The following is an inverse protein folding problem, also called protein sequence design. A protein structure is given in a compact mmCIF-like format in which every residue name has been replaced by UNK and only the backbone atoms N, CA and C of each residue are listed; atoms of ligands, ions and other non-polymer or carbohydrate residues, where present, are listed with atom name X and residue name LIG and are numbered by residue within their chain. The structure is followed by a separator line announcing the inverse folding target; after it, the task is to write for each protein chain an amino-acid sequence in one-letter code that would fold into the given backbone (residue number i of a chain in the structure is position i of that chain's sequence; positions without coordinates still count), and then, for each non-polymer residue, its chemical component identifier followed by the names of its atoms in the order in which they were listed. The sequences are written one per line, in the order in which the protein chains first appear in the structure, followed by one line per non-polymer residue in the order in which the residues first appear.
data_IF_335449728893
#
_entry.id   IF_335449728893
#
_cell.length_a   1.000
_cell.length_b   1.000
_cell.length_c   1.000
_cell.angle_alpha   90.00
_cell.angle_beta   90.00
_cell.angle_gamma   90.00
#
_symmetry.space_group_name_H-M   'P 1'
#
loop_
_entity.id
_entity.type
_entity.pdbx_description
1 polymer ?
#
# COMPACT_ATOMS: atom_id res chain seq x y z
N UNK A 1 18.29 3.15 -2.97
CA UNK A 1 17.01 2.86 -2.40
C UNK A 1 16.97 2.96 -1.73
N UNK A 2 15.67 3.28 -0.98
CA UNK A 2 15.12 3.13 0.69
C UNK A 2 14.50 2.00 0.54
N UNK A 3 14.69 0.89 1.08
CA UNK A 3 14.15 -0.41 1.41
C UNK A 3 12.56 -0.60 1.37
N UNK A 4 11.80 0.49 1.59
CA UNK A 4 10.44 1.09 1.45
C UNK A 4 9.90 0.31 0.00
N UNK A 5 10.95 1.24 -0.94
CA UNK A 5 10.40 1.48 -2.19
C UNK A 5 11.16 0.29 -3.53
N UNK A 6 11.33 -0.69 -2.33
CA UNK A 6 11.70 -1.97 -3.08
C UNK A 6 10.80 -3.24 -2.78
N UNK A 7 9.56 -3.15 -2.66
CA UNK A 7 8.56 -4.25 -2.46
C UNK A 7 7.36 -3.47 -1.85
N UNK A 8 6.21 -3.98 -1.75
CA UNK A 8 4.86 -3.56 -1.23
C UNK A 8 5.19 -3.85 0.38
N UNK A 9 4.71 -2.56 0.89
CA UNK A 9 4.73 -2.55 2.44
C UNK A 9 3.67 -1.81 2.80
N UNK A 10 3.31 -2.53 4.52
CA UNK A 10 2.58 -1.77 5.20
C UNK A 10 3.11 -0.82 6.35
N UNK A 11 2.14 -0.26 6.63
CA UNK A 11 2.66 1.22 7.81
C UNK A 11 1.89 0.51 9.26
N UNK A 12 2.48 1.04 10.39
CA UNK A 12 1.74 0.77 11.57
C UNK A 12 2.04 1.98 12.05
N UNK A 13 1.07 2.44 12.38
CA UNK A 13 0.50 4.07 13.05
C UNK A 13 -0.37 4.84 12.22
N UNK A 14 0.08 6.14 12.04
CA UNK A 14 -0.76 6.96 11.22
C UNK A 14 -1.03 7.08 10.34
N UNK A 15 -1.87 6.89 9.29
CA UNK A 15 -1.97 6.92 7.61
C UNK A 15 -0.72 7.97 7.41
N UNK A 16 -0.04 7.71 6.03
CA UNK A 16 0.32 8.39 5.20
C UNK A 16 -0.04 9.87 5.15
N UNK A 17 -1.09 10.32 5.25
CA UNK A 17 -1.82 11.80 5.17
C UNK A 17 -1.79 12.28 6.51
N UNK A 18 -1.54 11.69 7.54
CA UNK A 18 -1.40 12.29 8.74
C UNK A 18 -1.50 14.10 8.81
N UNK A 19 -2.66 14.34 9.09
CA UNK A 19 -3.02 16.07 9.34
C UNK A 19 -3.41 16.37 8.04
N UNK A 20 -3.26 15.49 6.94
CA UNK A 20 -4.06 16.40 5.87
C UNK A 20 -4.97 15.59 5.42
N UNK A 21 -5.62 14.60 5.50
CA UNK A 21 -7.02 13.86 5.01
C UNK A 21 -8.26 14.58 4.77
N UNK A 22 -8.29 15.99 5.73
CA UNK A 22 -9.08 16.60 4.68
C UNK A 22 -9.08 17.09 3.58
N UNK A 23 -7.75 17.45 3.13
CA UNK A 23 -7.55 18.25 1.66
C UNK A 23 -7.20 17.33 0.76
N UNK A 24 -8.19 17.65 -0.18
CA UNK A 24 -7.86 16.83 -1.47
C UNK A 24 -5.94 16.64 -2.07
N UNK A 25 -5.80 15.53 -2.24
CA UNK A 25 -4.71 14.82 -2.72
C UNK A 25 -4.58 14.41 -4.14
N UNK A 26 -3.48 14.83 -4.52
CA UNK A 26 -3.39 13.97 -6.31
C UNK A 26 -2.25 13.70 -6.42
N UNK A 27 -2.03 11.89 -7.13
CA UNK A 27 -1.33 11.73 -7.37
C UNK A 27 -0.49 12.83 -8.65
N UNK A 28 1.19 12.91 -8.39
CA UNK A 28 1.76 14.08 -9.31
C UNK A 28 1.62 13.24 -10.88
N UNK A 29 1.68 11.90 -11.11
CA UNK A 29 1.43 11.85 -12.49
C UNK A 29 0.45 10.84 -12.81
N UNK A 30 -0.56 11.03 -12.67
CA UNK A 30 -1.65 10.99 -13.03
C UNK A 30 -3.16 11.48 -12.57
N UNK A 31 -2.63 12.64 -11.79
CA UNK A 31 -4.13 13.26 -11.29
C UNK A 31 -5.13 12.87 -10.25
N UNK A 32 -4.81 11.09 -10.34
CA UNK A 32 -5.89 10.71 -9.63
C UNK A 32 -5.89 11.37 -8.16
N UNK A 33 -6.69 11.17 -7.97
CA UNK A 33 -7.38 11.64 -6.17
C UNK A 33 -7.07 10.51 -5.36
N UNK A 34 -6.20 10.10 -4.23
CA UNK A 34 -5.90 9.81 -3.13
C UNK A 34 -7.20 9.55 -2.48
N UNK A 35 -7.70 8.55 -2.87
CA UNK A 35 -9.06 8.02 -1.66
C UNK A 35 -8.86 7.36 -0.03
N UNK A 36 -7.84 6.64 0.00
CA UNK A 36 -7.14 5.82 1.38
C UNK A 36 -6.76 7.02 1.96
N UNK A 37 -6.93 8.04 2.54
CA UNK A 37 -6.22 9.08 3.26
C UNK A 37 -6.57 8.95 5.20
N UNK A 38 -8.14 8.34 5.32
CA UNK A 38 -8.08 7.81 7.09
C UNK A 38 -7.44 6.28 7.29
N UNK A 39 -7.48 5.96 8.40
CA UNK A 39 -7.65 4.56 8.93
C UNK A 39 -8.48 4.65 10.29
N UNK A 40 -8.97 3.29 10.53
CA UNK A 40 -10.03 3.32 11.07
C UNK A 40 -10.36 4.23 12.68
N UNK A 41 -8.42 4.56 12.83
CA UNK A 41 -8.33 5.52 14.36
C UNK A 41 -8.19 6.84 14.25
N UNK A 42 -7.77 7.07 13.31
CA UNK A 42 -7.90 8.85 12.94
C UNK A 42 -9.16 9.41 12.43
N UNK A 43 -9.77 7.82 11.81
CA UNK A 43 -11.65 8.86 11.16
C UNK A 43 -12.24 8.83 12.92
N UNK A 44 -12.54 8.04 13.75
CA UNK A 44 -12.91 7.77 14.68
C UNK A 44 -12.32 8.83 15.35
N UNK A 45 -11.06 9.44 15.75
CA UNK A 45 -10.66 10.53 16.70
C UNK A 45 -10.53 11.55 16.23
N UNK A 46 -11.13 11.80 15.23
CA UNK A 46 -10.85 13.13 14.05
C UNK A 46 -11.49 14.56 15.36
N UNK A 47 -10.40 15.24 14.46
CA UNK A 47 -10.72 17.11 15.89
C UNK A 47 -10.22 16.23 17.33
N UNK A 48 -9.30 15.57 17.91
CA UNK A 48 -9.05 15.14 19.02
C UNK A 48 -7.98 15.34 19.26
N UNK A 49 -7.22 15.67 20.16
CA UNK A 49 -5.65 15.79 20.51
C UNK A 49 -5.48 14.44 20.44
N UNK A 50 -5.93 13.38 20.51
CA UNK A 50 -5.43 11.90 20.82
C UNK A 50 -5.60 11.02 19.41
N UNK A 51 -5.37 11.86 18.42
CA UNK A 51 -6.01 11.70 16.84
C UNK A 51 -4.81 10.81 16.23
N UNK A 52 -3.47 11.88 16.76
CA UNK A 52 -2.40 11.05 15.89
C UNK A 52 -1.01 10.33 16.79
N UNK A 53 -0.74 8.90 17.14
CA UNK A 53 0.01 8.54 17.58
C UNK A 53 1.29 8.98 17.56
N UNK A 54 1.53 9.97 16.23
CA UNK A 54 3.01 10.34 15.82
C UNK A 54 4.02 9.38 15.46
N UNK A 55 3.23 8.24 15.16
CA UNK A 55 4.54 7.18 14.71
C UNK A 55 3.90 6.74 13.11
N UNK A 56 4.81 6.66 12.54
CA UNK A 56 4.37 5.96 11.20
C UNK A 56 6.03 4.62 10.82
N UNK A 57 5.23 3.74 10.90
CA UNK A 57 6.74 2.49 10.47
C UNK A 57 6.25 2.08 9.36
N UNK A 58 7.05 2.24 8.80
CA UNK A 58 6.61 0.96 7.00
C UNK A 58 7.61 -0.05 7.54
N UNK A 59 6.82 -1.35 7.61
CA UNK A 59 7.05 -2.78 6.97
C UNK A 59 7.01 -2.93 5.81
N UNK A 60 7.80 -3.21 5.22
CA UNK A 60 8.53 -3.94 3.56
C UNK A 60 8.22 -5.38 3.64
N UNK A 61 7.62 -5.48 3.03
CA UNK A 61 7.19 -7.18 2.72
C UNK A 61 7.56 -7.68 1.84
N UNK A 62 8.75 -9.32 1.75
CA UNK A 62 9.73 -9.57 0.64
C UNK A 62 9.05 -9.92 -0.59
N UNK A 63 8.97 -9.94 -1.49
CA UNK A 63 8.50 -10.85 -2.56
C UNK A 63 7.82 -12.34 -2.53
N UNK A 64 9.08 -13.00 -2.59
CA UNK A 64 9.45 -14.25 -2.15
C UNK A 64 8.35 -14.77 -0.70
N UNK A 65 8.11 -14.01 0.18
CA UNK A 65 7.48 -14.33 1.29
C UNK A 65 5.73 -14.14 1.35
N UNK A 66 5.86 -13.41 0.07
CA UNK A 66 4.18 -13.00 -0.58
C UNK A 66 3.75 -14.26 -1.46
N UNK A 67 2.77 -15.10 0.05
CA UNK A 67 2.06 -16.50 -1.13
C UNK A 67 0.62 -15.77 -2.21
N UNK A 68 0.03 -14.62 -1.83
CA UNK A 68 -1.08 -14.07 -2.71
C UNK A 68 -1.49 -12.87 -2.47
N UNK A 69 -1.66 -12.01 -3.53
CA UNK A 69 -2.11 -10.64 -2.98
C UNK A 69 -3.15 -10.36 -3.77
N UNK A 70 -4.47 -10.09 -3.18
CA UNK A 70 -5.87 -10.49 -3.96
C UNK A 70 -6.64 -9.24 -3.82
N UNK A 71 -7.06 -9.08 -4.57
CA UNK A 71 -7.86 -7.68 -4.27
C UNK A 71 -9.83 -8.39 -4.43
N UNK A 72 -10.33 -8.23 -3.24
CA UNK A 72 -11.67 -8.36 -3.27
C UNK A 72 -12.85 -7.51 -3.07
N UNK A 73 -14.28 -7.88 -3.81
CA UNK A 73 -15.28 -6.95 -4.04
C UNK A 73 -16.44 -7.57 -3.63
N UNK A 74 -17.22 -7.21 -2.77
CA UNK A 74 -18.37 -8.29 -1.97
C UNK A 74 -18.07 -9.90 -2.35
N UNK A 75 -17.12 -9.77 -1.24
CA UNK A 75 -16.59 -11.00 -0.87
C UNK A 75 -15.29 -12.32 -2.23
N UNK A 76 -16.06 -11.41 -3.40
CA UNK A 76 -15.62 -11.99 -4.75
C UNK A 76 -13.97 -11.25 -5.19
N UNK A 77 -13.50 -12.60 -5.12
CA UNK A 77 -12.58 -12.26 -5.83
C UNK A 77 -12.48 -11.36 -7.33
N UNK A 78 -12.10 -10.59 -7.54
CA UNK A 78 -11.84 -9.48 -8.96
C UNK A 78 -9.88 -9.45 -9.44
N UNK A 79 -9.42 -9.59 -8.54
CA UNK A 79 -8.03 -9.46 -9.01
C UNK A 79 -6.81 -10.42 -8.30
N UNK A 80 -6.15 -11.16 -8.99
CA UNK A 80 -4.90 -11.22 -8.47
C UNK A 80 -3.78 -10.89 -8.73
N UNK A 81 -3.63 -9.98 -7.57
CA UNK A 81 -1.82 -8.54 -8.25
C UNK A 81 -0.68 -9.19 -8.15
N UNK A 82 -0.06 -9.97 -6.98
CA UNK A 82 0.85 -11.18 -6.86
C UNK A 82 0.24 -12.63 -6.40
N UNK A 83 0.95 -13.88 -7.10
CA UNK A 83 1.20 -14.88 -6.67
C UNK A 83 2.09 -15.32 -6.64
N UNK A 84 2.69 -15.57 -5.51
CA UNK A 84 4.21 -16.49 -5.23
C UNK A 84 5.25 -15.79 -5.65
N UNK A 85 5.48 -14.61 -5.16
CA UNK A 85 5.89 -13.33 -5.01
C UNK A 85 6.00 -12.67 -6.35
N UNK A 86 5.55 -12.77 -7.82
CA UNK A 86 5.42 -12.38 -8.88
C UNK A 86 4.05 -11.95 -9.30
N UNK A 87 4.26 -10.60 -10.11
CA UNK A 87 2.83 -10.06 -10.72
C UNK A 87 2.70 -10.60 -11.88
N UNK A 88 1.19 -10.86 -11.62
CA UNK A 88 0.27 -11.20 -12.38
C UNK A 88 -0.34 -10.83 -13.73
N UNK A 89 -1.20 -9.44 -13.52
CA UNK A 89 -1.45 -8.60 -14.65
C UNK A 89 -0.81 -8.57 -15.53
N UNK A 90 -1.47 -8.73 -16.90
CA UNK A 90 -0.65 -8.82 -18.05
C UNK A 90 0.22 -7.00 -18.35
N UNK A 91 0.30 -6.28 -17.79
CA UNK A 91 0.96 -4.97 -18.26
C UNK A 91 1.83 -4.73 -17.22
N UNK A 92 1.83 -6.33 -15.94
CA UNK A 92 2.58 -5.92 -14.48
C UNK A 92 3.96 -7.06 -14.42
N UNK A 93 3.58 -7.65 -15.84
CA UNK A 93 4.14 -9.01 -15.99
C UNK A 93 5.88 -8.79 -16.20
N UNK A 94 6.11 -7.96 -16.62
CA UNK A 94 7.47 -6.93 -17.63
C UNK A 94 8.37 -6.75 -15.64
N UNK A 95 7.41 -6.68 -14.28
CA UNK A 95 8.39 -6.51 -13.48
C UNK A 95 9.26 -7.70 -13.27
N UNK A 96 8.45 -8.70 -13.35
CA UNK A 96 9.25 -9.76 -12.39
C UNK A 96 10.44 -10.16 -13.71
N UNK A 97 11.12 -9.73 -14.80
CA UNK A 97 11.95 -9.79 -15.47
C UNK A 97 13.22 -10.01 -14.49
N UNK A 98 13.88 -8.87 -13.28
CA UNK A 98 14.84 -9.21 -12.21
C UNK A 98 14.16 -9.66 -10.95
N UNK A 99 13.18 -10.11 -10.86
CA UNK A 99 12.61 -10.76 -9.38
C UNK A 99 13.20 -11.82 -9.61
N UNK A 100 13.80 -12.65 -10.20
CA UNK A 100 14.50 -14.20 -10.45
C UNK A 100 16.04 -14.05 -9.95
N UNK A 101 16.27 -14.23 -9.09
CA UNK A 101 18.19 -14.25 -8.64
C UNK A 101 18.20 -15.75 -9.21
N UNK A 102 19.61 -15.86 -10.33
CA UNK A 102 19.87 -16.82 -10.93
C UNK A 102 20.43 -17.78 -9.17
N UNK A 103 19.51 -18.24 -8.88
CA UNK A 103 20.41 -19.97 -8.09
C UNK A 103 21.39 -20.78 -8.51
#
# INVERSE_FOLDING_TARGET
LIAEKMGPHIAIGDPCFARGEDSPIFNIFDDKEMVARWNEHTLSKKGKDSCYFNLHTDITLPYDEIKSLEGYKDNKLICTFIENGKFVPDFAKELNKNMEEDL
#
